data_IF_406990375004
#
_entry.id   IF_406990375004
#
_cell.length_a   1.000
_cell.length_b   1.000
_cell.length_c   1.000
_cell.angle_alpha   90.00
_cell.angle_beta   90.00
_cell.angle_gamma   90.00
#
_symmetry.space_group_name_H-M   'P 1'
#
loop_
_entity.id
_entity.type
_entity.pdbx_description
1 polymer ?
#
# COMPACT_ATOMS: atom_id res chain seq x y z
N UNK A 1 21.76 11.84 -0.77
CA UNK A 1 21.76 10.48 -1.72
C UNK A 1 22.98 10.25 -2.47
N UNK A 2 23.66 9.20 -2.58
CA UNK A 2 24.42 8.70 -3.08
C UNK A 2 24.29 8.41 -4.81
N UNK A 3 24.98 8.58 -5.78
CA UNK A 3 24.31 8.16 -7.00
C UNK A 3 24.38 7.38 -7.53
N UNK A 4 23.30 6.81 -7.87
CA UNK A 4 22.75 5.24 -8.57
C UNK A 4 23.92 5.22 -10.01
N UNK A 5 24.56 4.94 -9.95
CA UNK A 5 25.51 4.18 -11.27
C UNK A 5 24.62 3.93 -12.51
N UNK A 6 24.69 4.16 -14.28
CA UNK A 6 23.51 3.11 -15.11
C UNK A 6 23.70 2.30 -14.44
N UNK A 7 23.97 1.23 -14.05
CA UNK A 7 23.48 -0.33 -13.97
C UNK A 7 23.22 -0.36 -13.30
N UNK A 8 22.73 0.44 -12.29
CA UNK A 8 21.63 0.19 -11.40
C UNK A 8 20.34 0.66 -11.81
N UNK A 9 20.32 1.92 -12.32
CA UNK A 9 19.68 2.51 -13.45
C UNK A 9 18.58 1.93 -14.33
N UNK A 10 19.49 1.07 -15.15
CA UNK A 10 18.96 0.02 -15.81
C UNK A 10 18.10 -0.83 -15.42
N UNK A 11 18.86 -1.62 -14.19
CA UNK A 11 18.12 -2.70 -13.66
C UNK A 11 16.89 -2.62 -13.18
N UNK A 12 16.85 -1.11 -12.39
CA UNK A 12 15.77 -0.45 -11.94
C UNK A 12 14.55 -0.05 -12.84
N UNK A 13 15.03 0.71 -14.04
CA UNK A 13 13.97 0.64 -14.57
C UNK A 13 13.59 -0.12 -15.36
N UNK A 14 14.10 -1.18 -15.51
CA UNK A 14 13.31 -2.73 -16.24
C UNK A 14 12.32 -3.38 -14.79
N UNK A 15 13.37 -3.12 -13.68
CA UNK A 15 12.19 -3.74 -12.54
C UNK A 15 10.57 -3.30 -12.27
N UNK A 16 10.86 -1.85 -13.01
CA UNK A 16 9.37 -0.71 -12.78
C UNK A 16 8.69 -1.03 -13.60
N UNK A 17 8.93 -1.66 -14.52
CA UNK A 17 8.00 -1.70 -16.22
C UNK A 17 7.69 -3.18 -15.44
N UNK A 18 8.44 -4.36 -15.27
CA UNK A 18 8.09 -5.51 -14.90
C UNK A 18 8.96 -5.97 -13.60
N UNK A 19 7.77 -6.12 -12.75
CA UNK A 19 8.26 -6.52 -11.07
C UNK A 19 8.68 -8.00 -11.16
N UNK A 20 7.85 -8.54 -12.05
CA UNK A 20 7.76 -10.05 -11.52
C UNK A 20 9.59 -10.72 -12.39
N UNK A 21 10.11 -10.18 -12.93
CA UNK A 21 11.34 -10.67 -13.64
C UNK A 21 12.99 -11.04 -12.69
N UNK A 22 12.92 -12.15 -12.36
CA UNK A 22 14.21 -13.07 -11.71
C UNK A 22 14.96 -12.16 -12.23
N UNK A 23 16.47 -12.02 -11.24
CA UNK A 23 17.68 -12.11 -11.48
C UNK A 23 18.45 -12.60 -12.67
N UNK A 24 18.00 -13.67 -12.66
CA UNK A 24 18.44 -14.57 -13.96
C UNK A 24 17.72 -13.81 -15.60
N UNK A 25 16.68 -13.68 -14.99
CA UNK A 25 15.69 -13.05 -16.35
C UNK A 25 16.51 -11.72 -16.51
N UNK A 26 16.56 -10.82 -15.68
CA UNK A 26 16.98 -9.71 -15.74
C UNK A 26 18.48 -9.74 -16.65
N UNK A 27 19.31 -10.71 -15.94
CA UNK A 27 20.69 -11.22 -16.85
C UNK A 27 20.58 -10.90 -18.12
N UNK A 28 19.74 -12.06 -18.91
CA UNK A 28 19.33 -12.10 -20.04
C UNK A 28 18.57 -10.84 -20.85
N UNK A 29 18.04 -10.39 -20.16
CA UNK A 29 17.11 -9.12 -20.96
C UNK A 29 18.73 -7.70 -20.90
N UNK A 30 19.16 -7.81 -19.58
CA UNK A 30 20.07 -6.61 -19.76
C UNK A 30 21.53 -6.63 -20.62
N UNK A 31 21.66 -8.39 -20.88
CA UNK A 31 22.72 -8.68 -21.75
C UNK A 31 24.13 -8.22 -20.91
N UNK A 32 23.87 -8.85 -19.61
CA UNK A 32 25.16 -8.67 -18.87
C UNK A 32 25.32 -10.33 -17.69
N UNK A 33 26.09 -10.66 -16.92
CA UNK A 33 26.03 -11.52 -16.05
C UNK A 33 25.17 -11.60 -15.44
N UNK A 34 24.60 -12.76 -14.53
CA UNK A 34 23.87 -12.87 -13.63
C UNK A 34 24.43 -12.40 -12.19
N UNK A 35 25.94 -12.87 -12.16
CA UNK A 35 27.13 -11.93 -10.60
C UNK A 35 26.72 -10.72 -10.84
N UNK A 36 26.88 -9.92 -11.97
CA UNK A 36 26.25 -8.13 -12.32
C UNK A 36 24.92 -8.05 -11.53
N UNK A 37 24.43 -8.31 -12.18
CA UNK A 37 23.10 -8.20 -11.60
C UNK A 37 22.99 -8.79 -10.48
N UNK A 38 23.20 -9.81 -9.97
CA UNK A 38 23.59 -9.68 -8.41
C UNK A 38 23.99 -8.66 -7.45
N UNK A 39 25.29 -8.08 -7.67
CA UNK A 39 26.25 -7.72 -7.09
C UNK A 39 25.17 -6.09 -6.75
N UNK A 40 24.74 -5.51 -8.28
CA UNK A 40 23.89 -4.34 -7.97
C UNK A 40 22.77 -4.53 -7.10
N UNK A 41 21.91 -5.48 -7.21
CA UNK A 41 20.71 -5.73 -6.59
C UNK A 41 21.28 -5.91 -5.13
N UNK A 42 22.16 -6.75 -4.63
CA UNK A 42 22.58 -6.68 -3.06
C UNK A 42 22.81 -4.99 -2.47
N UNK A 43 23.46 -4.40 -3.17
CA UNK A 43 24.08 -3.08 -3.07
C UNK A 43 22.75 -1.92 -3.18
N UNK A 44 21.82 -2.39 -4.09
CA UNK A 44 20.42 -1.62 -4.04
C UNK A 44 19.54 -2.35 -2.98
N UNK A 45 19.50 -3.48 -2.54
CA UNK A 45 18.79 -3.59 -1.51
C UNK A 45 19.81 -3.29 -0.04
N UNK A 46 20.50 -3.19 0.20
CA UNK A 46 21.61 -2.32 1.45
C UNK A 46 21.31 -0.72 1.59
N UNK A 47 21.03 -0.32 0.17
CA UNK A 47 21.60 1.27 0.52
C UNK A 47 20.57 1.74 0.43
N UNK A 48 19.42 1.19 -0.46
CA UNK A 48 18.21 1.51 -0.93
C UNK A 48 17.12 0.85 -0.71
N UNK A 49 17.27 0.22 0.26
CA UNK A 49 16.02 -0.59 0.70
C UNK A 49 15.09 -1.73 0.22
N UNK A 50 15.85 -2.15 -1.48
CA UNK A 50 15.04 -2.52 -2.43
C UNK A 50 14.22 -3.93 -2.39
N UNK A 51 12.85 -3.95 -2.80
CA UNK A 51 12.82 -4.99 -2.32
C UNK A 51 11.44 -5.01 -3.67
N UNK A 52 10.80 -6.14 -4.17
CA UNK A 52 10.06 -6.80 -5.01
C UNK A 52 8.90 -7.18 -3.84
N UNK A 53 7.99 -6.55 -3.70
CA UNK A 53 7.06 -6.91 -2.91
C UNK A 53 5.66 -7.75 -3.76
N UNK A 54 4.79 -8.84 -2.95
CA UNK A 54 3.73 -8.83 -3.58
C UNK A 54 2.40 -8.05 -3.20
N UNK A 55 1.79 -7.05 -3.85
CA UNK A 55 0.32 -6.99 -4.04
C UNK A 55 -1.02 -8.11 -3.86
N UNK A 56 -2.15 -8.07 -2.87
CA UNK A 56 -2.64 -9.53 -2.90
C UNK A 56 -4.34 -8.53 -3.50
N UNK A 57 -4.76 -9.70 -3.57
CA UNK A 57 -6.34 -9.87 -3.48
C UNK A 57 -6.70 -10.48 -2.05
N UNK A 58 -6.90 -9.66 -1.09
CA UNK A 58 -7.04 -9.73 0.58
C UNK A 58 -8.37 -10.42 0.57
N UNK A 59 -9.41 -10.85 -0.37
CA UNK A 59 -10.31 -11.49 -0.04
C UNK A 59 -9.89 -12.70 -0.41
N UNK A 60 -9.00 -13.29 -1.04
CA UNK A 60 -8.33 -14.80 -0.89
C UNK A 60 -7.70 -14.89 -0.21
N UNK A 61 -7.62 -14.18 0.53
CA UNK A 61 -7.07 -15.05 1.76
C UNK A 61 -7.40 -14.66 3.64
N UNK A 62 -9.06 -14.49 2.84
CA UNK A 62 -10.16 -14.18 4.07
C UNK A 62 -9.87 -13.15 4.91
N UNK A 63 -9.42 -12.12 4.28
CA UNK A 63 -9.39 -10.61 4.90
C UNK A 63 -10.23 -9.69 4.52
N UNK A 64 -10.51 -8.36 5.13
CA UNK A 64 -10.88 -7.37 4.05
C UNK A 64 -10.18 -6.70 4.36
N UNK A 65 -9.74 -5.30 3.39
CA UNK A 65 -8.92 -3.87 4.04
C UNK A 65 -10.01 -3.29 3.76
N UNK A 66 -9.84 -2.73 5.23
CA UNK A 66 -10.80 -1.28 5.73
C UNK A 66 -9.76 -0.30 5.53
N UNK A 67 -9.87 1.05 5.23
CA UNK A 67 -9.08 2.18 4.89
C UNK A 67 -9.98 3.37 5.35
N UNK A 68 -9.77 4.59 5.65
CA UNK A 68 -10.24 5.86 5.97
C UNK A 68 -9.21 6.70 6.36
N UNK A 69 -9.91 7.95 6.73
CA UNK A 69 -8.88 9.14 7.44
C UNK A 69 -10.34 9.70 8.74
N UNK A 70 -9.39 9.93 9.21
CA UNK A 70 -10.23 10.95 10.46
C UNK A 70 -9.53 12.28 10.69
N UNK A 71 -10.29 12.95 11.13
CA UNK A 71 -10.30 14.57 11.42
C UNK A 71 -10.77 14.95 12.80
N UNK A 72 -9.90 15.98 13.80
CA UNK A 72 -10.45 16.77 14.30
C UNK A 72 -9.45 18.02 14.96
N UNK A 73 -10.44 19.01 15.37
CA UNK A 73 -9.56 20.22 15.67
C UNK A 73 -8.40 19.79 16.40
N UNK A 74 -7.39 21.11 16.12
CA UNK A 74 -6.21 21.17 16.63
C UNK A 74 -6.14 21.27 18.79
N UNK A 75 -5.14 20.83 18.80
CA UNK A 75 -5.34 20.67 20.46
C UNK A 75 -6.43 19.58 20.97
N UNK A 76 -7.22 18.76 20.15
CA UNK A 76 -8.25 17.46 20.79
C UNK A 76 -7.29 16.54 21.01
N UNK A 77 -7.58 16.07 22.26
CA UNK A 77 -7.58 14.88 22.90
C UNK A 77 -8.12 13.46 22.26
N UNK A 78 -8.82 13.53 21.28
CA UNK A 78 -9.45 12.31 20.69
C UNK A 78 -9.02 11.72 19.86
N UNK A 79 -8.06 12.54 18.63
CA UNK A 79 -7.34 11.93 17.42
C UNK A 79 -5.95 11.41 17.91
N UNK A 80 -5.13 12.00 18.84
CA UNK A 80 -4.57 11.29 19.42
C UNK A 80 -4.55 9.52 20.47
N UNK A 81 -5.85 10.08 21.10
CA UNK A 81 -6.70 8.70 21.50
C UNK A 81 -6.50 7.50 20.56
N UNK A 82 -7.41 7.95 19.44
CA UNK A 82 -7.83 7.09 18.00
C UNK A 82 -6.58 6.39 17.44
N UNK A 83 -5.55 7.13 17.33
CA UNK A 83 -4.21 6.48 16.61
C UNK A 83 -3.56 5.89 17.20
N UNK A 84 -3.85 5.98 19.01
CA UNK A 84 -2.66 5.07 19.71
C UNK A 84 -3.47 3.98 19.65
N UNK A 85 -4.61 4.30 19.73
CA UNK A 85 -5.64 2.62 19.57
C UNK A 85 -5.38 1.66 18.53
N UNK A 86 -5.48 2.34 16.77
CA UNK A 86 -5.05 2.05 15.70
C UNK A 86 -3.55 1.41 15.90
N UNK A 87 -2.32 2.38 16.79
CA UNK A 87 -1.08 1.43 16.41
C UNK A 87 -0.97 0.59 17.38
N UNK A 88 -1.62 0.44 18.34
CA UNK A 88 -1.91 -0.77 19.21
C UNK A 88 -2.65 -2.06 18.65
N UNK A 89 -3.10 -2.16 17.48
CA UNK A 89 -4.43 -2.60 17.31
C UNK A 89 -3.47 -4.05 16.39
N UNK A 90 -3.14 -4.94 16.76
CA UNK A 90 -2.26 -5.47 15.20
C UNK A 90 -2.97 -6.25 13.92
N UNK A 91 -4.26 -5.66 13.81
CA UNK A 91 -5.36 -5.68 12.82
C UNK A 91 -4.52 -4.18 11.85
N UNK A 92 -4.31 -3.33 12.24
CA UNK A 92 -4.07 -2.22 11.81
C UNK A 92 -2.50 -2.37 10.71
N UNK A 93 -2.60 -1.79 9.17
CA UNK A 93 -0.88 -1.92 8.68
C UNK A 93 -0.52 -0.58 8.48
N UNK A 94 -1.36 0.24 8.50
CA UNK A 94 -0.92 1.59 8.18
C UNK A 94 -1.95 2.48 9.16
N UNK A 95 -0.66 3.39 9.67
CA UNK A 95 -1.38 4.67 10.05
C UNK A 95 -0.24 5.73 9.83
N UNK A 96 -0.83 7.08 9.66
CA UNK A 96 -0.34 7.99 9.01
C UNK A 96 -0.86 9.76 9.76
N UNK A 97 -0.32 9.81 10.38
CA UNK A 97 -0.14 11.31 10.88
C UNK A 97 0.04 12.56 10.40
N UNK A 98 -0.98 13.51 10.29
CA UNK A 98 -0.25 14.86 9.68
C UNK A 98 0.13 15.50 10.65
N UNK A 99 1.50 16.49 9.77
CA UNK A 99 2.24 17.31 10.28
C UNK A 99 1.48 18.43 9.95
N UNK A 100 0.84 18.56 9.23
CA UNK A 100 0.54 19.69 8.40
C UNK A 100 -1.00 19.32 7.42
N UNK A 101 -1.75 20.01 7.19
CA UNK A 101 -3.26 19.51 6.50
C UNK A 101 -3.64 21.03 5.72
N UNK A 102 -3.98 20.98 4.68
CA UNK A 102 -4.75 21.87 4.04
C UNK A 102 -5.88 22.51 4.76
N UNK A 103 -6.54 21.89 6.04
CA UNK A 103 -8.22 22.31 6.68
C UNK A 103 -7.76 22.58 7.92
N UNK A 104 -6.56 23.04 8.46
CA UNK A 104 -6.28 23.88 9.84
C UNK A 104 -6.83 22.76 10.42
N UNK A 105 -6.66 21.62 10.79
CA UNK A 105 -7.22 19.99 11.27
C UNK A 105 -5.54 19.44 11.79
N UNK A 106 -6.07 18.42 12.76
CA UNK A 106 -5.49 17.15 12.73
C UNK A 106 -5.83 16.11 11.87
N UNK A 107 -5.40 15.23 11.31
CA UNK A 107 -5.56 14.08 10.64
C UNK A 107 -5.16 12.63 10.77
N UNK A 108 -5.46 11.52 10.77
CA UNK A 108 -4.82 10.19 10.94
C UNK A 108 -5.61 9.75 9.39
N UNK A 109 -4.84 8.94 8.17
CA UNK A 109 -5.04 8.09 7.47
C UNK A 109 -4.60 7.05 8.06
N UNK A 110 -5.39 5.58 7.72
CA UNK A 110 -4.92 4.50 8.61
C UNK A 110 -5.71 3.01 7.32
N UNK A 111 -5.33 2.01 7.47
CA UNK A 111 -5.53 0.63 6.86
C UNK A 111 -5.49 -0.06 7.86
N UNK A 112 -6.51 -1.20 7.82
CA UNK A 112 -6.93 -2.47 8.76
C UNK A 112 -7.07 -3.46 7.96
N UNK A 113 -6.54 -4.14 8.15
CA UNK A 113 -6.47 -5.49 7.25
C UNK A 113 -7.34 -6.57 8.86
N UNK A 114 -9.11 -6.79 8.24
CA UNK A 114 -9.68 -7.00 9.15
C UNK A 114 -10.01 -8.82 8.33
N UNK A 115 -9.74 -9.59 9.68
CA UNK A 115 -10.73 -11.26 9.48
C UNK A 115 -11.78 -11.65 9.23
N UNK A 116 -12.40 -12.45 8.77
CA UNK A 116 -13.63 -12.71 9.38
C UNK A 116 -13.63 -13.18 10.88
N UNK A 117 -15.15 -12.58 11.05
CA UNK A 117 -15.70 -12.83 12.32
C UNK A 117 -15.41 -11.83 13.49
N UNK A 118 -15.71 -12.73 14.70
CA UNK A 118 -16.03 -11.94 15.85
C UNK A 118 -14.55 -10.34 15.95
N UNK A 119 -13.44 -10.77 15.45
CA UNK A 119 -12.41 -9.52 16.06
C UNK A 119 -12.73 -8.37 14.51
N UNK A 120 -12.93 -8.52 13.45
CA UNK A 120 -13.18 -8.07 12.08
C UNK A 120 -14.47 -6.94 12.79
N UNK A 121 -15.23 -7.27 13.68
CA UNK A 121 -16.73 -7.05 13.94
C UNK A 121 -16.22 -6.16 14.97
N UNK A 122 -15.73 -6.57 15.98
CA UNK A 122 -15.15 -5.41 16.62
C UNK A 122 -14.29 -4.42 16.65
N UNK A 123 -13.48 -4.56 15.79
CA UNK A 123 -12.87 -3.34 15.14
C UNK A 123 -14.05 -2.47 14.22
N UNK A 124 -14.52 -2.95 13.66
CA UNK A 124 -15.71 -1.80 13.00
C UNK A 124 -16.52 -1.08 14.25
N UNK A 125 -17.06 -2.21 15.27
CA UNK A 125 -17.84 -1.65 16.83
C UNK A 125 -17.07 -0.27 16.97
N UNK A 126 -15.70 -0.82 17.33
CA UNK A 126 -14.69 0.55 17.31
C UNK A 126 -14.78 1.90 16.31
N UNK A 127 -14.44 1.78 15.22
CA UNK A 127 -15.00 2.91 14.89
C UNK A 127 -16.08 3.38 14.57
N UNK A 128 -17.24 2.86 14.52
CA UNK A 128 -18.50 3.24 14.76
C UNK A 128 -18.82 3.95 16.23
N UNK A 129 -17.83 3.21 17.38
CA UNK A 129 -17.71 4.19 18.76
C UNK A 129 -17.12 5.78 18.87
N UNK A 130 -15.98 5.56 17.85
CA UNK A 130 -15.26 6.73 17.93
C UNK A 130 -15.70 7.96 16.96
N UNK A 131 -16.97 7.67 16.14
CA UNK A 131 -17.67 9.15 15.59
C UNK A 131 -18.74 9.30 16.41
N UNK A 132 -19.35 8.44 17.60
CA UNK A 132 -20.43 8.91 18.32
C UNK A 132 -19.68 9.32 19.76
N UNK A 133 -21.28 10.19 20.48
CA UNK A 133 -20.93 10.31 21.66
C UNK A 133 -20.00 9.66 22.78
N UNK A 134 -19.12 10.03 23.52
CA UNK A 134 -18.48 11.28 23.58
C UNK A 134 -17.11 11.71 22.64
N UNK A 135 -17.31 10.77 21.94
CA UNK A 135 -15.60 11.19 21.04
C UNK A 135 -16.07 12.09 19.41
N UNK A 136 -17.21 12.04 18.96
CA UNK A 136 -17.81 13.10 17.80
C UNK A 136 -16.87 12.87 17.16
N UNK A 137 -15.73 11.86 16.95
CA UNK A 137 -14.45 12.12 15.66
C UNK A 137 -14.91 12.05 14.04
N UNK A 138 -14.78 12.96 13.68
CA UNK A 138 -14.91 13.16 12.22
C UNK A 138 -14.14 11.92 11.36
N UNK A 139 -15.15 10.74 11.08
CA UNK A 139 -14.22 9.76 10.64
C UNK A 139 -15.27 8.91 9.63
N UNK A 140 -13.92 8.94 8.20
CA UNK A 140 -14.74 8.63 7.18
C UNK A 140 -14.01 7.25 6.76
N UNK A 141 -14.75 6.18 6.68
CA UNK A 141 -13.94 5.02 6.31
C UNK A 141 -14.48 3.92 5.39
N UNK A 142 -14.40 2.66 4.39
CA UNK A 142 -14.85 1.81 3.58
C UNK A 142 -14.08 1.12 3.53
N UNK A 143 -14.37 -0.54 3.06
CA UNK A 143 -13.98 -1.68 2.61
C UNK A 143 -12.97 -1.21 1.37
N UNK A 144 -11.93 -1.33 0.88
CA UNK A 144 -11.02 -1.32 -0.08
C UNK A 144 -11.52 -2.17 -1.34
N UNK A 145 -11.90 -1.67 -2.57
CA UNK A 145 -12.92 -2.67 -3.61
C UNK A 145 -11.22 -2.72 -4.92
N UNK A 146 -10.35 -1.79 -4.64
CA UNK A 146 -9.15 -1.81 -5.38
C UNK A 146 -7.99 -1.29 -4.51
N UNK A 147 -7.19 -1.94 -4.92
CA UNK A 147 -5.32 -1.52 -4.15
C UNK A 147 -4.35 -1.10 -5.21
N UNK A 148 -3.77 -0.26 -6.09
CA UNK A 148 -2.10 -0.41 -6.36
C UNK A 148 -1.32 0.69 -6.38
N UNK A 149 -0.36 0.05 -6.94
CA UNK A 149 1.20 0.39 -6.21
C UNK A 149 2.01 0.81 -7.67
N UNK A 150 2.42 1.76 -7.65
CA UNK A 150 2.92 2.57 -8.61
C UNK A 150 4.62 3.49 -8.57
N UNK A 151 5.24 3.03 -9.41
CA UNK A 151 6.46 3.43 -9.11
C UNK A 151 6.85 3.99 -10.70
N UNK A 152 7.24 4.79 -10.72
CA UNK A 152 7.45 5.72 -12.03
C UNK A 152 8.73 6.44 -12.49
N UNK A 153 9.92 5.93 -12.74
CA UNK A 153 11.52 6.11 -12.72
C UNK A 153 12.01 6.88 -13.82
N UNK A 154 10.44 7.37 -14.68
CA UNK A 154 11.11 8.06 -15.82
C UNK A 154 11.87 9.21 -15.79
N UNK A 155 11.79 10.44 -14.55
CA UNK A 155 12.10 11.55 -13.92
C UNK A 155 13.63 11.11 -13.57
N UNK A 156 13.43 10.07 -13.18
CA UNK A 156 14.71 9.73 -12.30
C UNK A 156 16.29 9.22 -13.01
N UNK A 157 17.25 10.43 -12.88
CA UNK A 157 18.10 10.12 -13.70
C UNK A 157 19.50 9.34 -12.71
N UNK A 158 18.61 8.87 -11.23
CA UNK A 158 20.10 8.26 -10.38
C UNK A 158 20.23 9.24 -9.41
N UNK A 159 20.39 10.54 -9.71
CA UNK A 159 20.61 11.45 -8.68
C UNK A 159 19.79 12.54 -7.44
N UNK A 160 18.61 12.48 -8.73
CA UNK A 160 17.45 13.60 -7.81
C UNK A 160 16.51 12.87 -9.10
N UNK A 161 15.17 14.06 -8.83
CA UNK A 161 13.74 13.83 -9.36
C UNK A 161 13.87 15.18 -10.22
N UNK A 162 13.91 14.79 -11.76
CA UNK A 162 12.95 15.93 -12.76
C UNK A 162 12.06 16.18 -12.69
N UNK A 163 11.42 16.76 -11.17
CA UNK A 163 10.33 17.06 -11.01
C UNK A 163 9.54 18.81 -11.11
N UNK A 164 9.58 19.52 -12.15
CA UNK A 164 9.34 20.89 -11.91
C UNK A 164 8.13 21.08 -11.95
N UNK A 165 7.70 21.54 -10.80
CA UNK A 165 6.01 22.52 -10.51
C UNK A 165 4.76 21.14 -10.39
N UNK A 166 4.04 22.02 -9.37
CA UNK A 166 2.56 21.44 -9.38
C UNK A 166 1.60 21.74 -10.50
N UNK A 167 2.69 22.92 -11.30
CA UNK A 167 1.60 23.46 -12.67
C UNK A 167 1.79 22.08 -13.52
N UNK A 168 2.25 20.92 -13.88
CA UNK A 168 2.27 19.70 -14.83
C UNK A 168 1.01 19.11 -13.98
N UNK A 169 1.15 18.78 -12.87
CA UNK A 169 0.04 18.20 -12.42
C UNK A 169 -1.23 18.79 -12.57
N UNK A 170 -1.46 20.07 -12.21
CA UNK A 170 -2.96 20.76 -12.79
C UNK A 170 -3.00 20.77 -14.07
N UNK A 171 -2.21 21.31 -14.85
CA UNK A 171 -2.39 20.80 -16.52
C UNK A 171 -2.97 19.63 -16.86
N UNK A 172 -2.05 18.52 -16.54
CA UNK A 172 -2.63 16.89 -16.44
C UNK A 172 -3.52 16.79 -16.22
N UNK A 173 -4.26 17.22 -14.87
CA UNK A 173 -5.93 17.05 -14.18
C UNK A 173 -6.47 17.92 -15.57
N UNK A 174 -6.48 18.98 -15.49
CA UNK A 174 -7.35 19.66 -16.02
C UNK A 174 -7.33 19.12 -17.76
N UNK A 175 -6.67 18.86 -18.66
CA UNK A 175 -6.87 18.25 -19.56
C UNK A 175 -7.15 17.12 -19.88
N UNK A 176 -6.99 16.20 -18.64
CA UNK A 176 -7.87 14.91 -18.72
C UNK A 176 -8.91 15.07 -18.17
N UNK A 177 -9.69 15.75 -17.26
CA UNK A 177 -11.05 15.65 -16.89
C UNK A 177 -12.46 15.86 -18.35
N UNK A 178 -12.02 16.18 -18.63
CA UNK A 178 -12.83 16.10 -19.94
C UNK A 178 -12.77 14.34 -20.89
N UNK A 179 -11.81 13.50 -20.42
CA UNK A 179 -11.50 12.30 -21.40
C UNK A 179 -11.71 11.24 -19.91
N UNK A 180 -11.96 11.59 -18.74
CA UNK A 180 -12.14 10.37 -17.51
C UNK A 180 -12.48 9.33 -17.69
N UNK A 181 -13.76 9.05 -18.43
CA UNK A 181 -14.66 8.09 -19.05
C UNK A 181 -14.06 7.26 -19.90
N UNK A 182 -12.93 7.69 -20.72
CA UNK A 182 -12.09 6.64 -21.36
C UNK A 182 -10.95 6.36 -20.94
N UNK A 183 -10.36 7.03 -20.02
CA UNK A 183 -9.24 6.03 -19.13
C UNK A 183 -9.27 5.04 -19.13
N UNK A 184 -8.02 4.24 -19.08
CA UNK A 184 -8.02 2.80 -18.91
C UNK A 184 -7.52 2.16 -17.52
N UNK A 185 -8.06 1.56 -16.96
CA UNK A 185 -8.27 0.71 -15.35
C UNK A 185 -6.72 0.69 -15.58
N UNK A 186 -5.86 0.81 -14.66
CA UNK A 186 -4.84 0.65 -14.40
C UNK A 186 -4.74 -0.73 -13.83
N UNK A 187 -3.52 -0.76 -13.37
CA UNK A 187 -2.99 -2.25 -12.73
C UNK A 187 -2.98 -2.46 -11.25
N UNK A 188 -4.73 -2.68 -10.90
CA UNK A 188 -5.09 -2.57 -10.14
C UNK A 188 -5.01 -3.52 -9.51
N UNK A 189 -5.23 -4.28 -8.61
CA UNK A 189 -5.46 -5.87 -7.91
C UNK A 189 -6.90 -5.24 -7.55
N UNK A 190 -8.07 -5.87 -7.75
CA UNK A 190 -9.48 -6.22 -7.80
C UNK A 190 -9.59 -6.82 -6.42
N UNK A 191 -10.39 -6.39 -5.12
CA UNK A 191 -10.34 -6.79 -3.64
C UNK A 191 -11.83 -7.85 -4.07
N UNK A 192 -11.57 -9.13 -3.81
CA UNK A 192 -12.63 -9.92 -3.73
C UNK A 192 -13.55 -9.98 -2.07
N UNK A 193 -14.86 -10.82 -2.06
CA UNK A 193 -15.25 -10.92 -1.18
C UNK A 193 -14.73 -12.21 -0.29
N UNK A 194 -14.62 -11.82 0.77
CA UNK A 194 -13.17 -13.26 2.04
C UNK A 194 -13.81 -14.27 1.41
N UNK A 195 -12.95 -15.72 1.46
CA UNK A 195 -12.79 -16.77 1.31
C UNK A 195 -12.39 -17.07 2.44
N UNK A 196 -12.50 -18.69 2.93
CA UNK A 196 -11.87 -19.56 4.22
C UNK A 196 -10.80 -20.41 3.38
N UNK A 197 -9.92 -19.77 3.80
CA UNK A 197 -8.26 -20.00 3.84
C UNK A 197 -7.64 -20.66 4.52
N UNK A 198 -6.43 -21.93 4.05
CA UNK A 198 -5.58 -22.36 5.49
C UNK A 198 -4.98 -21.21 6.03
N UNK A 199 -4.08 -21.59 7.04
CA UNK A 199 -3.53 -21.27 7.75
C UNK A 199 -2.13 -21.12 6.78
N UNK A 200 -1.28 -22.87 6.13
CA UNK A 200 -0.79 -22.70 5.98
C UNK A 200 -0.92 -21.79 4.14
N UNK A 201 -1.72 -21.48 3.71
CA UNK A 201 -1.89 -20.23 2.70
C UNK A 201 -1.41 -18.79 2.96
N UNK A 202 -2.10 -18.88 4.10
CA UNK A 202 -1.69 -17.27 4.74
C UNK A 202 -0.07 -16.98 4.99
N UNK A 203 0.79 -17.91 5.49
CA UNK A 203 1.74 -18.16 5.78
C UNK A 203 2.68 -18.26 4.57
N UNK A 204 2.36 -18.55 3.85
CA UNK A 204 2.87 -18.34 2.48
C UNK A 204 2.24 -16.95 1.59
N UNK A 205 1.39 -16.75 2.03
CA UNK A 205 1.16 -14.91 0.84
C UNK A 205 1.52 -14.17 2.22
N UNK A 206 2.33 -14.22 3.55
CA UNK A 206 2.83 -13.39 4.40
C UNK A 206 4.04 -13.17 3.63
N UNK A 207 5.15 -14.52 3.80
CA UNK A 207 6.23 -13.99 2.96
C UNK A 207 6.46 -13.73 1.56
N UNK A 208 5.46 -14.39 0.46
CA UNK A 208 6.00 -13.17 -0.43
C UNK A 208 5.39 -11.43 -0.57
N UNK A 209 4.43 -11.34 0.56
CA UNK A 209 4.19 -9.76 0.62
C UNK A 209 4.96 -9.31 0.56
N UNK A 210 6.54 -9.52 1.26
CA UNK A 210 7.35 -9.25 1.70
C UNK A 210 8.38 -9.17 0.87
N UNK A 211 8.76 -10.56 0.11
CA UNK A 211 9.71 -10.79 -0.91
C UNK A 211 9.04 -11.47 -1.75
N UNK A 212 8.55 -10.83 -3.28
CA UNK A 212 7.53 -11.59 -4.32
C UNK A 212 8.54 -13.14 -4.90
N UNK A 213 9.75 -13.13 -5.02
CA UNK A 213 11.23 -13.71 -5.09
C UNK A 213 11.13 -14.77 -4.00
N UNK A 214 10.95 -14.13 -2.78
CA UNK A 214 10.89 -15.37 -2.02
C UNK A 214 11.57 -16.73 -1.70
N UNK A 215 12.71 -17.86 -1.38
CA UNK A 215 12.68 -19.45 -1.45
C UNK A 215 11.95 -19.99 -0.80
N UNK A 216 12.18 -21.60 -1.24
CA UNK A 216 11.93 -22.32 -0.21
C UNK A 216 12.32 -22.66 1.12
N UNK A 217 13.57 -22.67 0.88
CA UNK A 217 14.68 -21.96 2.38
C UNK A 217 14.07 -20.96 3.12
N UNK A 218 13.54 -19.81 2.43
CA UNK A 218 12.87 -18.62 3.34
C UNK A 218 11.75 -19.22 4.22
N UNK A 219 10.68 -19.85 3.24
CA UNK A 219 9.70 -20.80 3.43
C UNK A 219 9.74 -21.57 4.63
N UNK A 220 10.56 -22.41 4.59
CA UNK A 220 10.80 -23.38 5.41
C UNK A 220 11.29 -22.89 6.99
N UNK A 221 12.20 -21.72 6.70
CA UNK A 221 12.47 -21.05 8.43
C UNK A 221 11.26 -20.56 8.82
N UNK A 222 10.52 -19.58 8.31
CA UNK A 222 9.13 -19.16 8.54
C UNK A 222 7.66 -20.06 9.63
N UNK A 223 8.11 -21.34 8.55
CA UNK A 223 7.41 -22.60 8.81
C UNK A 223 7.90 -22.96 10.33
N UNK A 224 9.09 -23.02 10.10
CA UNK A 224 9.52 -23.35 11.65
C UNK A 224 9.64 -22.79 12.69
N UNK A 225 9.40 -21.43 12.67
CA UNK A 225 9.40 -20.87 13.33
C UNK A 225 8.05 -20.44 14.16
N UNK A 226 7.14 -20.75 13.35
CA UNK A 226 5.25 -20.87 13.68
C UNK A 226 5.21 -22.24 14.18
N UNK A 227 6.04 -22.88 14.16
CA UNK A 227 6.10 -24.45 14.84
C UNK A 227 5.22 -25.65 13.89
N UNK A 228 5.13 -25.14 12.20
CA UNK A 228 4.61 -25.81 11.67
C UNK A 228 5.75 -27.52 11.10
N UNK A 229 4.37 -28.29 10.32
CA UNK A 229 5.93 -29.17 10.41
C UNK A 229 6.43 -29.23 9.23
N UNK A 230 7.57 -29.81 9.34
CA UNK A 230 8.99 -29.87 8.06
C UNK A 230 8.31 -30.35 6.65
N UNK A 231 7.95 -30.07 5.60
CA UNK A 231 7.36 -30.24 4.32
C UNK A 231 8.56 -30.35 3.15
N UNK A 232 8.68 -31.13 2.31
CA UNK A 232 9.34 -31.08 1.51
C UNK A 232 9.91 -30.23 0.72
N UNK A 233 10.97 -29.63 0.52
CA UNK A 233 11.50 -28.72 -0.71
C UNK A 233 10.17 -28.48 -2.00
N UNK A 234 10.52 -29.54 -2.63
CA UNK A 234 9.33 -29.67 -3.89
C UNK A 234 8.34 -29.04 -3.58
N UNK A 235 7.55 -29.69 -1.98
CA UNK A 235 6.21 -29.24 -1.97
C UNK A 235 5.77 -27.76 -1.95
N UNK A 236 6.84 -27.24 -0.93
CA UNK A 236 7.33 -25.42 -0.64
C UNK A 236 7.69 -24.84 -2.01
N UNK A 237 8.31 -25.44 -2.98
CA UNK A 237 8.37 -24.41 -3.86
C UNK A 237 7.04 -24.72 -5.34
N UNK A 238 6.15 -25.78 -5.31
CA UNK A 238 5.00 -26.00 -5.71
C UNK A 238 3.69 -24.56 -5.32
N UNK A 239 4.05 -25.01 -3.62
CA UNK A 239 2.94 -23.72 -3.42
C UNK A 239 3.46 -22.32 -3.37
N UNK A 240 4.51 -21.92 -3.63
CA UNK A 240 5.02 -20.50 -3.56
C UNK A 240 4.87 -20.49 -5.39
N UNK A 241 4.83 -20.73 -6.34
CA UNK A 241 4.60 -20.90 -7.62
C UNK A 241 3.15 -20.92 -7.64
N UNK A 242 2.38 -21.40 -7.11
CA UNK A 242 0.62 -21.52 -7.39
C UNK A 242 -0.08 -20.20 -6.42
N UNK A 243 1.14 -19.68 -5.85
CA UNK A 243 0.42 -18.53 -4.85
C UNK A 243 0.66 -17.42 -5.85
N UNK A 244 1.98 -16.67 -6.11
CA UNK A 244 2.44 -16.28 -6.94
C UNK A 244 1.87 -16.05 -8.32
N UNK A 245 1.15 -17.28 -9.43
CA UNK A 245 0.65 -17.12 -10.43
C UNK A 245 -0.65 -16.76 -10.48
N UNK A 246 -1.75 -16.87 -9.63
CA UNK A 246 -2.75 -16.59 -9.07
C UNK A 246 -3.45 -15.80 -7.92
N UNK A 247 -2.57 -15.23 -7.28
CA UNK A 247 -3.46 -14.39 -6.21
C UNK A 247 -2.47 -13.10 -6.05
N UNK A 248 -1.31 -12.67 -7.08
CA UNK A 248 -0.84 -11.68 -6.61
C UNK A 248 -0.19 -10.73 -7.67
N UNK A 249 0.09 -9.57 -7.84
CA UNK A 249 0.60 -8.47 -8.59
C UNK A 249 1.81 -7.86 -7.79
N UNK A 250 2.91 -8.61 -8.36
CA UNK A 250 4.85 -7.72 -7.94
C UNK A 250 4.69 -6.49 -7.99
N UNK A 251 4.73 -6.07 -7.23
CA UNK A 251 5.53 -4.33 -7.58
C UNK A 251 6.82 -3.62 -6.68
N UNK A 252 7.25 -2.93 -7.02
CA UNK A 252 8.87 -2.92 -6.62
C UNK A 252 8.74 -1.78 -5.64
N UNK A 253 9.22 -2.24 -4.35
CA UNK A 253 9.50 -1.19 -3.14
C UNK A 253 10.78 -0.48 -3.34
N UNK A 254 11.21 0.64 -2.90
CA UNK A 254 12.08 1.06 -3.08
C UNK A 254 12.35 2.77 -2.12
N UNK A 255 13.24 2.61 -1.41
CA UNK A 255 13.61 3.75 -0.36
C UNK A 255 14.80 4.62 -0.80
N UNK A 256 15.18 5.45 -0.25
CA UNK A 256 16.10 5.95 -0.17
C UNK A 256 16.90 6.26 -1.67
N UNK A 257 15.71 6.70 -2.74
CA UNK A 257 15.84 7.25 -4.03
C UNK A 257 15.23 9.05 -4.14
N UNK A 258 15.77 9.78 -3.04
CA UNK A 258 15.31 11.19 -3.15
C UNK A 258 13.57 11.37 -2.66
N UNK A 259 13.05 10.52 -2.87
CA UNK A 259 11.53 10.64 -1.98
C UNK A 259 11.12 10.81 -0.62
N UNK A 260 11.86 11.93 -0.26
CA UNK A 260 11.27 12.58 1.34
C UNK A 260 10.47 12.60 1.76
N UNK A 261 8.96 13.38 1.23
CA UNK A 261 7.72 13.88 1.47
C UNK A 261 6.86 12.67 0.89
N UNK A 262 6.60 12.35 1.97
CA UNK A 262 4.69 11.72 1.95
C UNK A 262 3.87 12.12 2.21
N UNK A 263 2.86 12.44 1.41
CA UNK A 263 1.51 13.03 0.64
C UNK A 263 0.76 12.03 0.91
N UNK A 264 -0.51 12.06 2.08
CA UNK A 264 -1.61 11.36 1.43
C UNK A 264 -2.65 12.51 1.14
N UNK A 265 -3.53 11.80 0.22
CA UNK A 265 -4.31 13.06 -0.47
C UNK A 265 -6.07 11.61 -0.02
N UNK A 266 -6.73 12.51 0.38
CA UNK A 266 -8.45 11.11 0.62
C UNK A 266 -9.17 12.44 -0.13
N UNK A 267 -10.37 11.61 -0.64
CA UNK A 267 -11.22 12.41 -1.46
C UNK A 267 -12.15 11.59 -1.35
N UNK A 268 -13.26 11.79 -0.53
CA UNK A 268 -14.73 11.59 0.04
C UNK A 268 -15.72 12.02 -1.20
N UNK A 269 -16.34 11.38 -1.93
CA UNK A 269 -17.45 11.78 -2.95
C UNK A 269 -18.97 11.28 -2.80
N UNK A 270 -19.35 12.31 -3.12
CA UNK A 270 -21.26 11.46 -2.78
C UNK A 270 -21.48 10.20 -3.84
N UNK A 271 -22.39 9.64 -2.96
CA UNK A 271 -22.85 8.40 -3.73
C UNK A 271 -23.58 8.38 -4.45
N UNK A 272 -24.18 9.65 -5.30
CA UNK A 272 -25.15 9.33 -5.95
C UNK A 272 -24.79 9.93 -8.07
N UNK A 273 -23.31 10.29 -8.23
CA UNK A 273 -22.57 10.32 -9.05
C UNK A 273 -22.02 8.75 -9.37
N UNK A 274 -22.80 7.99 -10.24
CA UNK A 274 -21.97 6.91 -11.15
C UNK A 274 -20.79 7.20 -11.53
N UNK A 275 -19.63 6.80 -11.42
CA UNK A 275 -18.25 7.41 -11.30
C UNK A 275 -17.97 8.32 -11.75
N UNK A 276 -17.41 9.31 -10.59
CA UNK A 276 -17.09 10.28 -10.16
C UNK A 276 -15.46 10.41 -11.41
N UNK A 277 -15.49 11.40 -11.94
CA UNK A 277 -14.53 11.58 -12.76
C UNK A 277 -13.41 12.10 -12.07
N UNK A 278 -13.54 12.54 -10.69
CA UNK A 278 -11.88 12.69 -10.38
C UNK A 278 -11.19 11.42 -9.33
N UNK A 279 -12.24 10.53 -9.16
CA UNK A 279 -11.60 9.42 -8.33
C UNK A 279 -10.75 8.72 -9.47
N UNK A 280 -11.11 8.60 -10.74
CA UNK A 280 -10.94 7.95 -11.88
C UNK A 280 -9.04 8.69 -12.38
N UNK A 281 -9.84 9.99 -12.42
CA UNK A 281 -8.44 10.81 -12.77
C UNK A 281 -7.01 10.82 -11.63
N UNK A 282 -7.28 10.67 -10.25
CA UNK A 282 -6.00 10.29 -9.44
C UNK A 282 -5.79 9.13 -9.89
N UNK A 283 -6.52 7.54 -10.20
CA UNK A 283 -6.01 6.61 -10.23
C UNK A 283 -5.23 6.27 -11.59
N UNK A 284 -5.73 7.19 -12.16
CA UNK A 284 -4.71 7.59 -13.90
C UNK A 284 -3.56 8.17 -13.25
N UNK A 285 -3.55 9.51 -13.22
CA UNK A 285 -2.43 10.29 -12.32
C UNK A 285 -1.54 9.32 -11.34
N UNK A 286 -1.96 8.45 -10.89
CA UNK A 286 -0.68 7.90 -9.84
C UNK A 286 0.08 7.11 -10.69
N UNK A 287 0.33 6.66 -11.68
CA UNK A 287 1.15 5.88 -12.70
C UNK A 287 2.07 7.66 -13.59
N UNK A 288 2.00 8.16 -13.00
CA UNK A 288 2.59 9.51 -13.79
C UNK A 288 3.49 9.89 -12.57
N UNK A 289 3.29 9.44 -11.34
CA UNK A 289 3.64 9.94 -10.21
C UNK A 289 5.09 9.32 -9.88
N UNK A 290 6.31 10.17 -9.10
CA UNK A 290 7.16 9.16 -9.19
C UNK A 290 6.82 7.75 -8.06
N UNK A 291 6.13 7.67 -7.32
CA UNK A 291 6.17 6.84 -6.42
C UNK A 291 4.91 6.96 -5.72
N UNK A 292 3.25 6.40 -5.70
CA UNK A 292 1.98 6.20 -5.22
C UNK A 292 1.54 5.21 -4.91
N UNK A 293 0.76 5.16 -3.85
CA UNK A 293 0.01 4.10 -3.39
C UNK A 293 -1.40 4.71 -3.65
N UNK A 294 -2.36 3.83 -4.18
CA UNK A 294 -4.19 4.31 -3.87
C UNK A 294 -4.61 2.96 -3.71
N UNK A 295 -5.70 3.23 -2.35
CA UNK A 295 -6.64 2.12 -2.13
C UNK A 295 -7.91 3.25 -2.69
N UNK A 296 -9.39 2.53 -3.12
CA UNK A 296 -10.26 3.01 -3.42
C UNK A 296 -11.52 1.88 -3.18
N UNK A 297 -12.73 3.04 -3.01
CA UNK A 297 -14.18 2.15 -3.24
C UNK A 297 -15.01 3.26 -3.57
N UNK A 298 -16.20 2.69 -3.64
CA UNK A 298 -17.59 3.44 -4.61
C UNK A 298 -17.34 4.98 -4.26
N UNK A 299 -17.13 5.59 -2.99
CA UNK A 299 -17.50 6.39 -2.39
C UNK A 299 -16.18 7.01 -1.98
N UNK A 300 -15.08 6.83 -1.42
CA UNK A 300 -13.54 6.99 -1.30
C UNK A 300 -12.40 6.36 -2.10
N UNK A 301 -11.94 7.44 -1.96
CA UNK A 301 -9.98 7.35 -2.89
C UNK A 301 -9.12 7.76 -2.00
N UNK A 302 -8.30 6.85 -1.40
CA UNK A 302 -7.13 7.53 -0.93
C UNK A 302 -5.96 7.08 -1.66
N UNK A 303 -5.06 7.91 -2.08
CA UNK A 303 -3.78 8.19 -2.92
C UNK A 303 -2.48 8.63 -1.54
N UNK A 304 -1.84 7.68 -1.79
CA UNK A 304 -0.98 8.18 -0.90
C UNK A 304 0.91 8.30 -1.80
N UNK A 305 1.42 9.47 -1.83
CA UNK A 305 2.36 9.42 -2.64
C UNK A 305 3.70 10.08 -1.92
N UNK A 306 4.80 9.26 -2.32
CA UNK A 306 6.36 9.72 -1.88
C UNK A 306 6.62 10.77 -2.91
N UNK A 307 7.10 12.09 -2.68
CA UNK A 307 7.39 13.26 -3.23
C UNK A 307 9.41 13.63 -2.84
N UNK A 308 9.73 14.39 -3.86
CA UNK A 308 10.80 14.90 -3.66
C UNK A 308 10.18 16.34 -2.65
N UNK A 309 11.29 16.87 -2.19
CA UNK A 309 11.38 18.18 -1.28
C UNK A 309 10.95 18.97 -2.04
N UNK A 310 11.57 19.28 -3.13
CA UNK A 310 11.59 20.26 -4.36
C UNK A 310 9.85 20.37 -4.56
N UNK A 311 9.21 19.46 -4.55
CA UNK A 311 7.53 19.48 -4.96
C UNK A 311 6.32 20.14 -3.98
N UNK A 312 5.90 21.52 -4.26
CA UNK A 312 5.21 22.03 -3.30
C UNK A 312 4.00 21.16 -3.54
N UNK A 313 3.29 20.46 -2.35
CA UNK A 313 2.36 19.50 -1.88
C UNK A 313 1.39 20.47 -1.56
N UNK A 314 1.63 22.01 -1.22
CA UNK A 314 0.35 23.19 -0.80
C UNK A 314 0.28 22.94 -2.51
N UNK A 315 0.41 23.37 -3.80
CA UNK A 315 0.37 23.97 -4.70
C UNK A 315 -0.67 21.90 -5.36
N UNK A 316 0.03 21.02 -4.78
CA UNK A 316 -0.80 19.84 -5.11
C UNK A 316 -2.40 20.09 -4.51
N UNK A 317 -2.29 20.81 -3.13
CA UNK A 317 -3.38 20.45 -2.54
C UNK A 317 -4.55 21.44 -2.95
N UNK A 318 -4.15 23.12 -3.19
CA UNK A 318 -4.74 23.99 -3.85
C UNK A 318 -5.67 23.49 -5.32
N UNK A 319 -4.46 22.54 -6.10
CA UNK A 319 -4.87 22.25 -7.80
C UNK A 319 -5.92 20.99 -7.46
N UNK A 320 -6.21 20.27 -6.71
CA UNK A 320 -7.10 19.25 -6.04
C UNK A 320 -8.31 20.12 -5.76
N UNK A 321 -8.47 20.41 -4.72
CA UNK A 321 -9.59 21.33 -3.96
C UNK A 321 -10.33 21.85 -5.07
N UNK A 322 -9.22 22.88 -6.28
CA UNK A 322 -10.26 23.40 -7.20
C UNK A 322 -10.53 22.64 -8.38
N UNK A 323 -10.31 21.65 -8.21
CA UNK A 323 -10.96 20.23 -9.12
C UNK A 323 -12.02 19.27 -8.54
N UNK A 324 -12.17 19.24 -7.17
CA UNK A 324 -12.86 18.85 -6.45
C UNK A 324 -14.53 19.46 -6.73
N UNK A 325 -14.63 20.60 -6.89
CA UNK A 325 -16.19 20.93 -7.27
C UNK A 325 -16.83 20.92 -5.86
N UNK A 326 -17.72 21.46 -5.90
CA UNK A 326 -18.92 21.01 -4.74
C UNK A 326 -19.33 19.90 -4.15
N UNK A 327 -19.30 18.83 -4.90
CA UNK A 327 -19.74 17.49 -4.59
C UNK A 327 -18.46 16.64 -4.09
N UNK A 328 -17.52 16.85 -3.84
CA UNK A 328 -16.69 15.66 -3.31
C UNK A 328 -15.48 16.61 -2.22
N UNK A 329 -15.00 15.78 -1.12
CA UNK A 329 -14.23 16.49 0.12
C UNK A 329 -12.85 16.31 -0.37
N UNK A 330 -12.08 16.82 -0.56
CA UNK A 330 -10.78 16.69 -0.62
C UNK A 330 -10.07 16.79 0.26
N UNK A 331 -9.07 16.09 0.59
CA UNK A 331 -7.97 16.19 2.33
C UNK A 331 -6.56 15.98 1.88
N UNK A 332 -5.94 17.02 1.95
CA UNK A 332 -4.69 16.97 1.80
C UNK A 332 -3.85 17.51 2.93
N UNK A 333 -3.05 15.57 3.27
CA UNK A 333 -1.69 16.35 4.19
C UNK A 333 -0.35 15.66 4.28
N UNK A 334 0.57 16.78 4.72
CA UNK A 334 1.84 16.01 4.98
C UNK A 334 1.89 15.12 5.77
N UNK A 335 2.34 13.69 5.79
CA UNK A 335 2.16 12.92 6.86
C UNK A 335 3.66 12.64 7.58
N UNK A 336 3.55 12.29 8.92
CA UNK A 336 5.03 12.05 9.63
C UNK A 336 5.52 10.81 9.37
N UNK A 337 6.90 10.63 9.35
CA UNK A 337 7.69 9.51 8.74
C UNK A 337 8.08 8.65 10.35
N UNK A 338 7.63 8.80 11.01
CA UNK A 338 7.43 7.93 12.05
C UNK A 338 6.36 6.52 11.99
N UNK A 339 5.91 6.41 10.89
CA UNK A 339 4.95 5.32 10.56
C UNK A 339 4.53 4.07 10.92
N UNK A 340 4.11 3.21 11.05
CA UNK A 340 3.77 1.69 11.13
C UNK A 340 3.54 1.46 9.65
N UNK A 341 4.12 0.39 9.22
CA UNK A 341 3.55 -0.33 7.89
C UNK A 341 3.82 -1.74 8.25
N UNK A 342 2.89 -2.38 8.89
CA UNK A 342 3.12 -3.59 9.07
C UNK A 342 2.15 -4.45 7.98
N UNK A 343 2.61 -5.85 7.80
CA UNK A 343 2.51 -6.87 6.96
C UNK A 343 1.02 -7.63 7.35
N UNK A 344 1.17 -8.67 6.41
CA UNK A 344 0.54 -9.29 6.90
C UNK A 344 1.08 -10.48 7.98
N UNK A 345 2.28 -10.07 8.25
CA UNK A 345 3.41 -10.73 8.73
C UNK A 345 2.67 -10.74 10.73
N UNK A 346 2.29 -9.57 10.94
CA UNK A 346 1.65 -8.76 12.31
C UNK A 346 0.39 -9.91 12.66
N UNK A 347 -0.38 -10.22 11.36
CA UNK A 347 -1.42 -10.88 11.33
C UNK A 347 -1.40 -12.00 11.67
N UNK A 348 -0.01 -12.71 11.54
CA UNK A 348 0.18 -14.25 11.60
C UNK A 348 0.14 -14.61 13.44
N UNK A 349 0.58 -13.75 13.92
CA UNK A 349 0.31 -14.01 15.83
C UNK A 349 -1.20 -13.97 16.30
N UNK A 350 -1.63 -13.23 15.04
CA UNK A 350 -3.13 -13.12 15.77
C UNK A 350 -3.80 -14.51 15.50
N UNK A 351 -3.28 -14.78 14.30
CA UNK A 351 -4.77 -15.81 13.68
C UNK A 351 -3.44 -17.38 14.36
N UNK A 352 -2.53 -17.60 14.38
CA UNK A 352 -2.10 -19.11 15.02
C UNK A 352 -2.74 -19.16 16.30
N UNK A 353 -2.94 -17.51 16.90
CA UNK A 353 -3.32 -18.59 18.48
C UNK A 353 -4.24 -18.45 18.61
N UNK A 354 -5.47 -18.44 17.58
CA UNK A 354 -6.89 -18.83 17.26
C UNK A 354 -7.04 -20.47 17.00
N UNK A 355 -6.04 -20.80 15.90
CA UNK A 355 -6.49 -22.35 15.49
C UNK A 355 -5.62 -23.35 16.28
N UNK A 356 -4.75 -23.02 17.09
CA UNK A 356 -4.29 -23.58 18.10
C UNK A 356 -5.17 -23.70 19.65
N UNK A 357 -6.03 -22.76 19.63
CA UNK A 357 -7.10 -22.84 20.92
C UNK A 357 -8.53 -23.96 20.21
N UNK A 358 -8.39 -23.81 19.17
CA UNK A 358 -9.50 -24.79 18.36
C UNK A 358 -9.19 -26.12 18.11
N UNK A 359 -7.96 -26.17 18.36
CA UNK A 359 -7.38 -27.64 18.38
C UNK A 359 -7.23 -28.12 19.35
N UNK A 360 -7.76 -27.16 20.57
CA UNK A 360 -7.85 -28.44 21.64
C UNK A 360 -8.74 -28.43 22.46
N UNK A 361 -10.19 -27.75 21.72
CA UNK A 361 -11.36 -28.39 22.13
C UNK A 361 -12.21 -29.52 21.52
N UNK A 362 -11.19 -30.02 20.38
CA UNK A 362 -11.61 -31.38 19.92
C UNK A 362 -10.97 -32.77 20.34
N UNK A 363 -10.15 -32.73 21.35
CA UNK A 363 -9.08 -33.34 21.98
C UNK A 363 -9.38 -33.92 23.83
N UNK A 364 -10.56 -33.33 23.93
CA UNK A 364 -11.39 -33.55 25.64
C UNK A 364 -12.43 -34.31 25.24
#
# INVERSE_FOLDING_TARGET
MKPLGTGALKLLRKLAIDPSLSQAELAKELDVTRSAVNQIWQRLRKECNLSVRGSFDYGQLGLRLVFGWASDREGSDILPKFSRWLTSSPLTVVVMRSVMSSMMDTRVYFEALLPQGQRGVWFLDQLERFKKNPYNLSLVYGFASHIANHLNLGLFDGRGWDMIDGFRFGATIDSAKGYADVLPDVRTSRQSDPVNVSLDDFIVASIIEQDFHATSRQLETNLSELGEPKMSERTLRRRLSAVRKKRIVPYLRIENIGLSQRIAISLEEARELDDSSLSRLLRVQATTLPKARVVHNDNLTSMILDLPESVSWFAISQVLSESAGATSTICTFIADDSQIWNGLDSLLEVLVEHTGKDSRSHHL
#
